data_IF_741858936836
#
_entry.id   IF_741858936836
#
_cell.length_a   1.000
_cell.length_b   1.000
_cell.length_c   1.000
_cell.angle_alpha   90.00
_cell.angle_beta   90.00
_cell.angle_gamma   90.00
#
_symmetry.space_group_name_H-M   'P 1'
#
loop_
_entity.id
_entity.type
_entity.pdbx_description
1 polymer ?
#
# COMPACT_ATOMS: atom_id res chain seq x y z
N UNK A 1 -31.62 7.31 -12.03
CA UNK A 1 -30.60 7.25 -10.77
C UNK A 1 -29.42 8.23 -11.06
N UNK A 2 -29.44 8.90 -12.38
CA UNK A 2 -28.54 10.15 -12.46
C UNK A 2 -28.78 11.06 -11.87
N UNK A 3 -29.45 11.59 -11.12
CA UNK A 3 -29.79 12.92 -10.55
C UNK A 3 -28.94 13.18 -9.50
N UNK A 4 -28.18 12.69 -8.69
CA UNK A 4 -28.00 12.61 -7.69
C UNK A 4 -26.37 12.71 -7.88
N UNK A 5 -25.83 12.71 -8.43
CA UNK A 5 -24.22 12.70 -8.81
C UNK A 5 -23.86 13.60 -10.25
N UNK A 6 -22.85 14.06 -9.92
CA UNK A 6 -22.25 15.02 -10.62
C UNK A 6 -20.73 14.57 -11.25
N UNK A 7 -20.90 14.27 -12.53
CA UNK A 7 -19.76 14.17 -13.51
C UNK A 7 -18.06 14.96 -13.52
N UNK A 8 -17.45 14.94 -12.93
CA UNK A 8 -16.12 15.58 -14.13
C UNK A 8 -15.76 14.98 -15.37
N UNK A 9 -16.57 15.34 -16.34
CA UNK A 9 -15.94 14.91 -17.58
C UNK A 9 -14.76 15.09 -18.09
N UNK A 10 -13.79 15.47 -17.59
CA UNK A 10 -12.25 15.22 -17.92
C UNK A 10 -11.61 14.17 -17.80
N UNK A 11 -12.57 13.68 -16.48
CA UNK A 11 -11.69 11.99 -15.79
C UNK A 11 -12.98 10.82 -15.75
N UNK A 12 -13.91 11.23 -15.80
CA UNK A 12 -15.45 10.64 -16.01
C UNK A 12 -15.78 9.82 -14.47
N UNK A 13 -14.66 10.78 -13.41
CA UNK A 13 -15.32 10.34 -12.44
C UNK A 13 -16.71 11.04 -11.94
N UNK A 14 -17.13 10.45 -10.54
CA UNK A 14 -18.47 10.68 -10.19
C UNK A 14 -18.80 11.01 -8.81
N UNK A 15 -19.28 11.97 -8.53
CA UNK A 15 -19.22 12.81 -7.37
C UNK A 15 -20.93 13.14 -6.59
N UNK A 16 -20.98 12.99 -4.95
CA UNK A 16 -22.20 13.26 -4.81
C UNK A 16 -22.03 13.75 -3.49
N UNK A 17 -22.85 15.22 -3.24
CA UNK A 17 -22.52 16.24 -2.52
C UNK A 17 -23.98 16.06 -1.54
N UNK A 18 -23.68 14.95 -0.36
CA UNK A 18 -24.65 15.33 0.86
C UNK A 18 -24.78 16.85 1.48
N UNK A 19 -25.45 17.39 1.05
CA UNK A 19 -25.76 18.68 2.13
C UNK A 19 -26.22 18.72 3.21
N UNK A 20 -27.35 18.05 3.33
CA UNK A 20 -28.85 18.07 4.38
C UNK A 20 -28.74 17.08 5.04
N UNK A 21 -27.75 15.73 5.59
CA UNK A 21 -27.34 14.59 5.90
C UNK A 21 -26.43 14.59 7.29
N UNK A 22 -26.73 14.81 8.51
CA UNK A 22 -25.73 15.41 9.75
C UNK A 22 -24.91 13.57 10.01
N UNK A 23 -23.34 12.89 9.65
CA UNK A 23 -23.11 11.77 9.97
C UNK A 23 -21.56 11.75 10.43
N UNK A 24 -21.66 10.73 11.42
CA UNK A 24 -20.05 10.87 12.01
C UNK A 24 -19.32 10.38 10.54
N UNK A 25 -17.89 9.88 10.96
CA UNK A 25 -16.96 9.89 9.32
C UNK A 25 -17.34 7.98 9.40
N UNK A 26 -17.64 7.14 10.46
CA UNK A 26 -17.85 6.05 9.95
C UNK A 26 -19.37 5.68 9.80
N UNK A 27 -20.44 6.87 10.13
CA UNK A 27 -21.48 6.08 9.26
C UNK A 27 -21.45 6.83 8.09
N UNK A 28 -21.37 8.02 7.56
CA UNK A 28 -20.47 8.57 6.36
C UNK A 28 -19.98 7.59 5.52
N UNK A 29 -18.97 6.65 5.29
CA UNK A 29 -18.36 5.84 4.91
C UNK A 29 -19.09 4.71 4.57
N UNK A 30 -19.76 4.42 5.75
CA UNK A 30 -20.79 2.94 5.12
C UNK A 30 -21.93 3.22 4.12
N UNK A 31 -22.21 5.00 4.30
CA UNK A 31 -23.58 5.30 3.42
C UNK A 31 -22.78 5.28 2.17
N UNK A 32 -21.72 5.55 1.70
CA UNK A 32 -21.02 5.55 0.02
C UNK A 32 -20.72 4.05 0.27
N UNK A 33 -20.29 3.11 0.71
CA UNK A 33 -20.31 2.06 0.96
C UNK A 33 -21.31 0.98 -0.08
N UNK A 34 -22.78 1.21 1.08
CA UNK A 34 -24.02 0.80 0.36
C UNK A 34 -24.54 1.25 -0.88
N UNK A 35 -23.98 2.75 -1.52
CA UNK A 35 -23.93 2.80 -2.64
C UNK A 35 -22.85 2.04 -3.79
N UNK A 36 -22.40 1.52 -3.60
CA UNK A 36 -20.97 1.00 -4.23
C UNK A 36 -19.27 2.37 -4.13
N UNK A 37 -19.80 3.50 -3.16
CA UNK A 37 -18.99 4.30 -3.32
C UNK A 37 -17.99 4.24 -2.09
N UNK A 38 -17.15 5.31 -2.31
CA UNK A 38 -15.96 5.77 -1.04
C UNK A 38 -16.13 6.67 -0.23
N UNK A 39 -15.23 7.47 0.58
CA UNK A 39 -15.32 8.25 0.73
C UNK A 39 -14.05 9.46 0.14
N UNK A 40 -14.46 10.39 0.02
CA UNK A 40 -13.39 11.34 -0.72
C UNK A 40 -12.18 11.03 -0.77
N UNK A 41 -11.78 10.29 -1.53
CA UNK A 41 -10.01 10.96 -2.29
C UNK A 41 -9.53 11.96 -2.90
N UNK A 42 -8.67 12.87 -2.54
CA UNK A 42 -7.96 14.24 -3.36
C UNK A 42 -6.59 13.34 -3.79
N UNK A 43 -6.62 13.03 -5.22
CA UNK A 43 -4.90 12.43 -5.38
C UNK A 43 -4.20 13.14 -6.13
N UNK A 44 -4.78 14.15 -6.39
CA UNK A 44 -4.23 14.72 -8.07
C UNK A 44 -4.48 16.86 -7.48
N UNK A 45 -4.10 17.33 -8.18
CA UNK A 45 -4.07 19.48 -7.96
C UNK A 45 -5.42 19.35 -8.51
N UNK A 46 -5.88 19.17 -10.01
CA UNK A 46 -6.50 19.00 -10.55
C UNK A 46 -8.29 18.67 -9.75
N UNK A 47 -7.98 17.59 -9.24
CA UNK A 47 -9.13 17.27 -8.38
C UNK A 47 -9.38 17.77 -7.24
N UNK A 48 -8.20 18.65 -6.82
CA UNK A 48 -8.38 19.17 -5.72
C UNK A 48 -9.49 20.65 -6.05
N UNK A 49 -8.91 21.25 -7.18
CA UNK A 49 -9.82 22.43 -7.87
C UNK A 49 -11.02 22.49 -8.51
N UNK A 50 -11.23 20.92 -8.85
CA UNK A 50 -12.81 20.71 -8.76
C UNK A 50 -13.70 20.59 -7.94
N UNK A 51 -13.00 19.67 -7.19
CA UNK A 51 -14.04 19.58 -5.72
C UNK A 51 -14.17 20.64 -5.36
N UNK A 52 -12.71 21.61 -5.00
CA UNK A 52 -13.08 23.45 -4.49
C UNK A 52 -14.23 23.73 -5.34
N UNK A 53 -14.32 23.91 -6.70
CA UNK A 53 -15.66 24.66 -7.43
C UNK A 53 -16.79 24.00 -7.05
N UNK A 54 -16.85 22.86 -7.17
CA UNK A 54 -18.11 21.64 -6.33
C UNK A 54 -18.38 22.32 -4.91
N UNK A 55 -17.75 22.77 -4.37
CA UNK A 55 -18.09 22.79 -3.20
C UNK A 55 -18.04 24.23 -2.53
N UNK A 56 -17.78 25.32 -3.17
CA UNK A 56 -17.56 26.65 -3.28
C UNK A 56 -18.58 27.31 -2.64
N UNK A 57 -19.70 27.20 -3.23
CA UNK A 57 -21.16 27.52 -2.30
C UNK A 57 -21.77 26.66 -1.34
N UNK A 58 -20.78 25.83 -0.91
CA UNK A 58 -21.23 25.34 0.58
C UNK A 58 -20.32 25.97 1.61
N UNK A 59 -21.32 26.72 2.65
CA UNK A 59 -20.70 27.78 3.91
C UNK A 59 -20.11 26.61 4.88
N UNK A 60 -20.20 25.73 4.69
CA UNK A 60 -19.88 24.77 5.72
C UNK A 60 -19.09 23.22 4.93
N UNK A 61 -18.35 22.74 6.16
CA UNK A 61 -17.13 21.70 6.33
C UNK A 61 -17.83 20.41 5.47
N UNK A 62 -16.92 19.54 5.43
CA UNK A 62 -17.26 17.96 4.47
C UNK A 62 -16.23 17.24 4.92
N UNK A 63 -16.74 15.61 5.58
CA UNK A 63 -15.96 14.68 5.64
C UNK A 63 -15.41 14.42 4.30
N UNK A 64 -13.74 13.65 4.05
CA UNK A 64 -13.44 12.80 3.50
C UNK A 64 -12.58 11.63 3.57
N UNK A 65 -12.08 10.77 3.15
CA UNK A 65 -11.78 9.73 3.41
C UNK A 65 -10.67 9.58 4.22
N UNK A 66 -9.63 10.55 4.23
CA UNK A 66 -8.70 10.91 4.78
C UNK A 66 -8.52 10.68 6.40
N UNK A 67 -7.63 9.21 6.45
CA UNK A 67 -7.64 8.81 8.25
C UNK A 67 -6.44 8.58 8.66
N UNK A 68 -6.22 8.43 9.54
CA UNK A 68 -5.54 7.95 10.38
C UNK A 68 -5.68 6.81 11.68
N UNK A 69 -6.28 6.24 11.22
CA UNK A 69 -7.09 5.14 12.29
C UNK A 69 -6.58 3.78 12.39
N UNK A 70 -5.40 3.19 11.18
CA UNK A 70 -4.27 2.65 11.64
C UNK A 70 -3.43 2.95 12.57
N UNK A 71 -3.11 2.70 14.15
CA UNK A 71 -1.95 2.80 14.81
C UNK A 71 -0.67 2.34 14.08
N UNK A 72 -0.83 1.45 13.69
CA UNK A 72 1.03 0.85 12.80
C UNK A 72 1.02 1.95 11.93
N UNK A 73 0.14 2.52 10.84
CA UNK A 73 0.64 3.13 9.78
C UNK A 73 0.09 4.88 9.87
N UNK A 74 0.70 5.68 8.38
CA UNK A 74 0.40 6.89 8.58
C UNK A 74 -0.71 7.31 7.75
N UNK A 75 -1.09 8.31 7.40
CA UNK A 75 -2.10 8.80 6.75
C UNK A 75 -2.11 7.78 5.88
N UNK A 76 -3.59 7.47 5.37
CA UNK A 76 -4.40 7.09 4.10
C UNK A 76 -5.75 7.15 4.04
N UNK A 77 -5.85 6.83 2.55
CA UNK A 77 -7.41 7.02 2.22
C UNK A 77 -8.43 5.99 2.38
N UNK A 78 -9.24 5.63 2.99
CA UNK A 78 -10.38 4.97 2.92
C UNK A 78 -10.59 3.63 1.78
N UNK A 79 -10.73 4.74 0.81
CA UNK A 79 -10.61 4.01 -0.60
C UNK A 79 -9.34 3.02 -0.95
N UNK A 80 -8.33 3.27 -0.20
CA UNK A 80 -6.91 2.25 -0.65
C UNK A 80 -6.34 3.42 -1.65
N UNK A 81 -6.66 4.59 -2.07
CA UNK A 81 -5.97 5.83 -3.42
C UNK A 81 -5.06 6.05 -2.48
N UNK A 82 -3.74 6.12 -2.90
CA UNK A 82 -2.36 6.77 -2.95
C UNK A 82 -2.59 8.05 -2.05
N UNK A 83 -1.64 8.18 -0.53
CA UNK A 83 -1.88 9.48 -0.24
C UNK A 83 -0.53 9.90 -0.57
N UNK A 84 -0.57 10.83 -2.06
CA UNK A 84 0.01 11.55 -2.87
C UNK A 84 0.42 12.83 -2.77
N UNK A 85 -0.67 13.37 -2.41
CA UNK A 85 -1.15 15.11 -3.07
C UNK A 85 -1.56 15.08 -1.51
N UNK A 86 -0.74 16.01 -0.91
CA UNK A 86 -0.85 17.52 0.35
C UNK A 86 -1.73 18.71 0.02
N UNK A 87 -2.25 18.78 0.58
CA UNK A 87 -3.51 19.75 1.02
C UNK A 87 -3.50 20.49 2.23
N UNK A 88 -2.85 21.08 3.58
CA UNK A 88 -3.10 20.51 4.79
C UNK A 88 -2.85 22.38 4.78
N UNK A 89 -4.54 22.36 5.97
CA UNK A 89 -4.29 23.60 6.53
C UNK A 89 -2.84 24.48 7.50
N UNK A 90 -2.42 25.57 7.44
CA UNK A 90 -1.09 25.92 8.00
C UNK A 90 -1.97 25.73 9.75
N UNK A 91 -0.99 24.67 10.31
CA UNK A 91 -1.00 24.65 12.03
C UNK A 91 -1.32 25.39 12.21
N UNK A 92 -2.42 25.68 13.58
CA UNK A 92 -2.26 26.68 14.61
C UNK A 92 -1.37 26.12 15.19
N UNK A 93 -0.64 25.92 15.86
CA UNK A 93 0.01 25.12 17.07
C UNK A 93 -0.45 25.20 18.14
N UNK A 94 -0.89 23.83 18.57
CA UNK A 94 -1.47 23.65 20.20
C UNK A 94 -0.87 22.05 20.29
N UNK A 95 0.53 21.66 21.35
CA UNK A 95 1.17 21.26 21.82
C UNK A 95 0.77 19.76 22.61
N UNK A 96 -0.86 19.77 22.87
CA UNK A 96 -1.82 18.66 23.46
C UNK A 96 -2.57 18.16 22.67
N UNK A 97 -2.66 16.79 22.80
CA UNK A 97 -3.61 15.56 22.50
C UNK A 97 -2.85 14.59 21.23
N UNK A 98 -2.07 13.87 22.35
CA UNK A 98 -0.91 12.31 21.62
C UNK A 98 -2.15 11.40 21.31
N UNK A 99 -3.66 11.45 21.62
CA UNK A 99 -4.24 10.14 21.40
C UNK A 99 -5.56 10.66 20.71
N UNK A 100 -6.18 10.53 19.45
CA UNK A 100 -7.59 10.69 18.94
C UNK A 100 -6.86 10.62 18.11
N UNK A 101 -8.18 9.79 17.44
CA UNK A 101 -8.48 9.15 15.97
C UNK A 101 -8.60 10.20 14.83
N UNK A 102 -7.83 10.65 14.20
CA UNK A 102 -7.46 11.94 13.67
C UNK A 102 -8.74 11.73 12.42
N UNK A 103 -9.66 12.23 11.97
CA UNK A 103 -10.09 12.28 10.60
C UNK A 103 -10.49 13.71 10.17
N UNK A 104 -10.06 13.81 8.80
CA UNK A 104 -10.16 15.22 7.95
C UNK A 104 -11.18 15.57 7.35
N UNK A 105 -11.76 17.25 8.06
CA UNK A 105 -12.50 18.02 7.19
C UNK A 105 -11.76 18.91 6.02
N UNK A 106 -12.57 19.19 5.61
CA UNK A 106 -12.58 20.47 4.14
C UNK A 106 -13.05 21.70 4.81
N UNK A 107 -12.36 22.48 4.48
CA UNK A 107 -12.74 24.11 5.37
C UNK A 107 -13.25 25.40 3.78
N UNK A 108 -13.69 25.98 4.14
CA UNK A 108 -13.79 27.25 3.20
C UNK A 108 -13.17 27.73 2.13
N UNK A 109 -11.36 27.54 2.53
CA UNK A 109 -10.53 28.04 2.38
C UNK A 109 -10.11 26.87 0.74
N UNK A 110 -10.28 25.54 0.44
CA UNK A 110 -10.13 24.17 -0.06
C UNK A 110 -9.01 23.65 0.46
N UNK A 111 -8.66 23.95 1.87
CA UNK A 111 -7.76 22.97 2.68
C UNK A 111 -7.94 22.02 3.81
N UNK A 112 -7.06 20.97 4.25
CA UNK A 112 -7.62 20.06 4.76
C UNK A 112 -7.34 20.40 6.64
N UNK A 113 -7.99 19.73 7.42
CA UNK A 113 -7.73 20.31 8.70
C UNK A 113 -7.82 18.82 9.59
N UNK A 114 -7.48 18.71 10.60
CA UNK A 114 -7.20 17.81 11.68
C UNK A 114 -8.74 17.99 12.53
N UNK A 115 -9.39 16.70 12.80
CA UNK A 115 -10.36 16.95 13.86
C UNK A 115 -10.34 15.47 14.87
N UNK A 116 -11.18 15.74 16.01
CA UNK A 116 -10.46 14.84 16.93
C UNK A 116 -12.32 14.67 17.66
N UNK A 117 -12.29 13.27 17.53
CA UNK A 117 -13.82 12.42 17.92
C UNK A 117 -14.47 12.90 19.34
N UNK A 118 -13.29 13.48 20.19
CA UNK A 118 -13.97 13.44 21.63
C UNK A 118 -14.53 14.54 21.88
N UNK A 119 -14.35 15.73 20.99
CA UNK A 119 -14.81 17.23 21.19
C UNK A 119 -15.78 17.48 20.55
N UNK A 120 -17.07 16.76 21.12
CA UNK A 120 -18.53 16.87 21.32
C UNK A 120 -19.40 16.42 20.00
N UNK A 121 -21.08 16.64 20.48
CA UNK A 121 -21.85 16.13 19.69
C UNK A 121 -22.01 16.61 18.62
N UNK A 122 -23.30 16.41 17.78
CA UNK A 122 -23.76 17.44 16.31
C UNK A 122 -22.99 17.94 15.53
N UNK A 123 -22.40 17.62 14.69
CA UNK A 123 -22.35 18.81 13.14
C UNK A 123 -22.26 18.35 12.19
N UNK A 124 -23.22 18.05 11.47
CA UNK A 124 -23.69 18.56 9.92
C UNK A 124 -22.37 18.21 8.79
N UNK A 125 -22.56 16.97 8.28
CA UNK A 125 -22.70 16.84 6.88
C UNK A 125 -21.39 16.56 6.33
N UNK A 126 -21.13 15.45 4.86
CA UNK A 126 -20.65 14.81 4.33
C UNK A 126 -20.45 14.97 2.70
N UNK A 127 -19.15 14.66 1.80
CA UNK A 127 -19.84 14.83 0.25
C UNK A 127 -19.14 13.40 0.28
N UNK A 128 -19.32 12.81 -0.82
CA UNK A 128 -19.02 11.40 -1.23
C UNK A 128 -18.36 11.04 -2.59
N UNK A 129 -18.34 10.17 -2.78
CA UNK A 129 -17.54 9.93 -4.39
C UNK A 129 -17.85 8.45 -4.67
N UNK A 130 -18.47 8.39 -6.18
CA UNK A 130 -18.52 6.99 -6.73
C UNK A 130 -17.94 6.96 -7.66
N UNK A 131 -16.76 6.18 -7.87
CA UNK A 131 -15.81 5.60 -8.41
C UNK A 131 -16.42 4.86 -9.60
N UNK A 132 -17.24 5.02 -10.59
CA UNK A 132 -17.71 4.34 -11.92
C UNK A 132 -15.49 3.73 -12.15
N UNK A 133 -15.45 2.53 -11.43
CA UNK A 133 -14.18 2.16 -11.89
C UNK A 133 -14.32 1.78 -13.89
N UNK A 134 -14.55 3.16 -14.15
CA UNK A 134 -14.33 2.73 -15.74
C UNK A 134 -13.10 1.35 -16.49
N UNK A 135 -13.27 0.12 -16.19
CA UNK A 135 -12.82 -1.05 -16.33
C UNK A 135 -11.87 -1.20 -15.80
N UNK A 136 -12.05 -2.39 -15.07
CA UNK A 136 -10.78 -3.21 -14.78
C UNK A 136 -9.51 -2.53 -15.33
N UNK A 137 -8.42 -2.51 -14.49
CA UNK A 137 -7.20 -2.58 -14.88
C UNK A 137 -6.57 -3.83 -14.38
N UNK A 138 -7.57 -4.89 -15.26
CA UNK A 138 -7.01 -6.33 -15.26
C UNK A 138 -5.59 -5.84 -16.71
N UNK A 139 -4.38 -5.39 -15.80
CA UNK A 139 -3.32 -5.91 -16.01
C UNK A 139 -3.53 -7.13 -16.45
N UNK A 140 -3.41 -7.19 -17.83
CA UNK A 140 -2.86 -8.54 -18.34
C UNK A 140 -1.63 -8.81 -17.95
N UNK A 141 -0.97 -9.08 -16.67
CA UNK A 141 0.35 -9.33 -16.93
C UNK A 141 0.73 -11.11 -17.47
N UNK A 142 0.74 -10.61 -19.01
CA UNK A 142 1.55 -11.31 -19.43
C UNK A 142 2.45 -12.06 -18.61
N UNK A 143 2.28 -13.56 -18.67
CA UNK A 143 3.18 -14.86 -17.91
C UNK A 143 4.69 -14.33 -17.46
N UNK A 144 4.59 -14.04 -16.10
CA UNK A 144 5.65 -13.41 -15.54
C UNK A 144 6.77 -14.31 -15.46
N UNK A 145 7.76 -14.19 -16.51
CA UNK A 145 8.73 -14.82 -17.19
C UNK A 145 9.57 -14.64 -16.13
N UNK A 146 10.39 -15.98 -15.68
CA UNK A 146 11.59 -16.02 -15.32
C UNK A 146 12.49 -14.55 -15.43
N UNK A 147 12.90 -13.74 -14.57
CA UNK A 147 13.56 -12.64 -15.11
C UNK A 147 15.51 -13.11 -14.57
N UNK A 148 16.20 -12.90 -15.53
CA UNK A 148 17.71 -13.27 -15.03
C UNK A 148 18.13 -11.80 -14.64
N UNK A 149 18.95 -11.62 -13.84
CA UNK A 149 19.34 -10.32 -12.80
C UNK A 149 20.94 -10.39 -12.74
N UNK A 150 21.68 -9.52 -12.93
CA UNK A 150 23.09 -9.47 -12.99
C UNK A 150 23.57 -9.44 -11.67
N UNK A 151 24.53 -10.06 -11.65
CA UNK A 151 25.20 -10.38 -10.15
C UNK A 151 24.92 -9.67 -9.17
N UNK A 152 24.57 -9.92 -7.73
CA UNK A 152 24.33 -8.60 -7.13
C UNK A 152 22.80 -8.17 -6.75
N UNK A 153 21.88 -8.85 -7.95
CA UNK A 153 20.56 -7.84 -8.37
C UNK A 153 19.60 -8.99 -8.11
N UNK A 154 18.61 -8.91 -7.32
CA UNK A 154 17.37 -9.68 -6.98
C UNK A 154 16.60 -9.76 -7.93
N UNK A 155 16.04 -10.83 -8.89
CA UNK A 155 14.51 -10.54 -9.67
C UNK A 155 13.41 -10.56 -9.00
N UNK A 156 12.03 -9.32 -8.89
CA UNK A 156 10.81 -10.13 -8.74
C UNK A 156 9.76 -9.11 -9.61
N UNK A 157 9.22 -9.96 -9.92
CA UNK A 157 7.97 -9.42 -10.69
C UNK A 157 8.30 -8.12 -12.25
N UNK A 158 9.64 -8.90 -13.15
CA UNK A 158 9.65 -8.39 -14.14
C UNK A 158 10.97 -7.93 -14.62
N UNK A 159 11.47 -7.12 -13.12
CA UNK A 159 12.01 -6.46 -12.56
C UNK A 159 13.80 -6.53 -11.72
N UNK A 160 14.77 -6.47 -11.59
CA UNK A 160 15.36 -6.46 -10.99
C UNK A 160 16.03 -5.46 -9.82
N UNK A 161 16.09 -5.84 -8.57
CA UNK A 161 16.45 -4.88 -7.32
C UNK A 161 17.45 -5.22 -6.68
N UNK A 162 18.40 -3.97 -6.17
CA UNK A 162 19.66 -4.11 -5.56
C UNK A 162 19.63 -2.83 -3.89
N UNK A 163 19.88 -3.28 -2.82
CA UNK A 163 19.93 -2.37 -2.08
C UNK A 163 21.22 -2.40 -1.80
N UNK A 164 21.98 -1.03 -1.64
CA UNK A 164 23.00 -0.40 -1.61
C UNK A 164 23.29 0.43 -0.27
N UNK A 165 24.32 -0.11 0.39
CA UNK A 165 24.87 0.22 1.87
C UNK A 165 25.79 1.68 2.02
N UNK A 166 26.45 1.94 1.21
CA UNK A 166 27.15 2.91 0.94
C UNK A 166 25.93 4.52 1.18
N UNK A 167 26.57 5.30 1.75
CA UNK A 167 25.45 6.15 2.48
C UNK A 167 25.95 7.55 1.10
N UNK A 168 24.42 8.21 0.48
CA UNK A 168 24.35 8.99 -0.35
C UNK A 168 23.29 9.85 0.11
N UNK A 169 23.43 11.34 -0.51
CA UNK A 169 22.26 11.88 -0.74
C UNK A 169 21.56 11.60 -1.43
N UNK A 170 19.88 11.93 -1.25
CA UNK A 170 19.29 11.55 -2.56
C UNK A 170 19.53 11.91 -4.26
N UNK A 171 19.95 12.78 -4.87
CA UNK A 171 20.14 13.34 -5.50
C UNK A 171 21.65 12.07 -6.21
N UNK A 172 22.60 12.04 -5.31
CA UNK A 172 23.79 11.39 -5.50
C UNK A 172 23.33 9.91 -5.69
N UNK A 173 22.52 9.28 -4.87
CA UNK A 173 21.68 7.64 -4.93
C UNK A 173 21.25 7.95 -6.36
N UNK A 174 20.22 8.13 -6.72
CA UNK A 174 19.68 8.77 -7.70
C UNK A 174 20.72 8.18 -8.95
N UNK A 175 21.43 9.33 -9.18
CA UNK A 175 22.82 9.18 -10.22
C UNK A 175 23.23 8.05 -10.49
N UNK A 176 24.01 7.41 -8.85
CA UNK A 176 24.49 6.17 -8.95
C UNK A 176 23.67 4.75 -9.21
N UNK A 177 22.14 4.73 -9.43
CA UNK A 177 21.43 4.08 -9.78
C UNK A 177 21.06 4.05 -11.04
N UNK A 178 21.35 5.08 -11.81
CA UNK A 178 20.81 5.38 -13.51
C UNK A 178 22.35 5.13 -14.00
N UNK A 179 23.60 5.16 -13.42
CA UNK A 179 25.27 4.76 -14.11
C UNK A 179 24.94 3.31 -13.99
N UNK A 180 24.19 2.68 -13.48
CA UNK A 180 23.27 1.08 -13.07
C UNK A 180 22.40 0.26 -14.37
N UNK A 181 22.53 1.79 -15.22
CA UNK A 181 20.78 1.45 -15.95
C UNK A 181 19.33 1.24 -15.38
N UNK A 182 19.50 1.53 -14.17
CA UNK A 182 18.61 1.89 -13.14
C UNK A 182 17.95 2.87 -13.34
N UNK A 183 17.30 3.19 -12.00
CA UNK A 183 16.56 4.28 -11.25
C UNK A 183 16.32 3.77 -9.53
N UNK A 184 16.15 4.69 -8.94
CA UNK A 184 16.08 4.38 -7.34
C UNK A 184 14.43 3.63 -7.71
N UNK A 185 14.23 3.16 -6.31
CA UNK A 185 13.50 2.06 -6.93
C UNK A 185 11.79 2.29 -6.19
N UNK A 186 11.00 2.64 -7.39
CA UNK A 186 9.40 2.90 -7.50
C UNK A 186 8.93 1.20 -6.87
N UNK A 187 7.73 1.56 -5.97
CA UNK A 187 6.94 0.73 -5.29
C UNK A 187 5.35 1.11 -5.91
N UNK A 188 4.93 0.04 -6.95
CA UNK A 188 3.36 0.10 -7.32
C UNK A 188 2.32 -0.90 -7.13
N UNK A 189 2.61 -1.51 -5.67
CA UNK A 189 1.74 -3.00 -5.38
C UNK A 189 2.14 -3.48 -3.82
N UNK A 190 1.06 -4.08 -3.16
CA UNK A 190 1.67 -4.74 -1.94
C UNK A 190 2.94 -5.85 -2.14
N UNK A 191 2.58 -6.49 -3.22
CA UNK A 191 3.34 -8.11 -3.30
C UNK A 191 4.96 -7.52 -3.73
N UNK A 192 5.23 -5.93 -4.48
CA UNK A 192 6.61 -5.54 -4.36
C UNK A 192 6.68 -4.92 -3.27
N UNK A 193 6.29 -4.07 -2.60
CA UNK A 193 6.64 -3.48 -1.18
C UNK A 193 6.62 -4.91 0.28
N UNK A 194 6.03 -5.69 -0.18
CA UNK A 194 6.61 -6.92 0.66
C UNK A 194 7.48 -7.74 -0.01
N UNK A 195 7.89 -7.84 -1.07
CA UNK A 195 9.27 -8.56 -1.25
C UNK A 195 10.73 -7.40 -0.94
N UNK A 196 10.75 -6.30 -1.17
CA UNK A 196 11.50 -5.14 -0.34
C UNK A 196 11.93 -5.85 0.64
N UNK A 197 10.94 -6.04 1.84
CA UNK A 197 10.79 -5.87 2.82
C UNK A 197 11.12 -7.44 3.37
N UNK A 198 11.45 -8.51 2.88
CA UNK A 198 11.03 -9.96 3.10
C UNK A 198 12.18 -10.70 2.55
N UNK A 199 12.11 -10.36 1.21
CA UNK A 199 13.45 -11.16 0.13
C UNK A 199 14.48 -10.59 -0.17
N UNK A 200 14.26 -9.11 -0.41
CA UNK A 200 15.89 -8.33 -0.64
C UNK A 200 17.20 -7.72 0.61
N UNK A 201 16.96 -8.46 1.79
CA UNK A 201 17.67 -8.22 2.72
C UNK A 201 17.77 -7.07 3.50
N UNK A 202 16.51 -6.51 3.54
CA UNK A 202 16.18 -5.20 4.12
C UNK A 202 16.35 -5.66 6.08
N UNK A 203 16.89 -4.27 6.30
CA UNK A 203 16.89 -4.72 7.92
C UNK A 203 16.31 -3.73 8.76
N UNK A 204 15.40 -3.83 9.75
CA UNK A 204 14.56 -2.82 10.76
C UNK A 204 15.39 -2.10 11.02
N UNK A 205 16.54 -1.86 11.34
CA UNK A 205 17.53 -0.70 11.96
C UNK A 205 17.99 0.21 10.31
N UNK A 206 17.85 -0.09 9.43
CA UNK A 206 18.18 0.50 7.92
C UNK A 206 17.09 1.74 7.89
N UNK A 207 17.34 2.48 7.03
CA UNK A 207 16.58 3.60 6.40
C UNK A 207 17.50 4.05 5.20
N UNK A 208 16.23 3.36 3.82
CA UNK A 208 16.83 3.51 2.72
C UNK A 208 16.29 4.53 1.70
N UNK A 209 17.11 5.29 0.69
CA UNK A 209 16.26 6.08 -0.01
C UNK A 209 15.14 5.34 -1.11
N UNK A 210 14.42 5.79 -1.65
CA UNK A 210 13.43 5.55 -2.20
C UNK A 210 13.09 6.30 -3.41
N UNK A 211 13.11 6.13 -4.98
CA UNK A 211 12.39 7.27 -5.53
C UNK A 211 11.42 8.24 -5.50
N UNK A 212 10.44 8.02 -4.16
CA UNK A 212 9.45 9.24 -3.95
C UNK A 212 10.07 10.15 -3.55
N UNK A 213 9.52 11.71 -4.29
CA UNK A 213 9.75 12.81 -3.85
C UNK A 213 8.76 13.52 -4.28
N UNK A 214 9.09 14.92 -3.98
CA UNK A 214 8.42 16.50 -4.45
C UNK A 214 8.68 17.14 -4.84
N UNK A 215 10.18 16.66 -5.45
CA UNK A 215 11.08 17.73 -5.89
C UNK A 215 10.39 18.90 -7.12
N UNK A 216 9.79 18.23 -7.98
CA UNK A 216 8.81 18.67 -9.04
C UNK A 216 7.55 20.14 -8.59
N UNK A 217 7.26 19.35 -7.60
CA UNK A 217 6.04 20.30 -7.41
C UNK A 217 5.60 19.71 -5.86
N UNK A 218 6.02 21.09 -4.88
CA UNK A 218 5.89 20.86 -3.47
C UNK A 218 4.89 19.98 -3.45
N UNK A 219 4.12 19.38 -2.03
CA UNK A 219 3.54 18.66 -1.96
C UNK A 219 2.63 17.16 -2.77
N UNK A 220 2.97 17.49 -3.92
CA UNK A 220 2.76 16.35 -4.84
C UNK A 220 3.91 15.41 -5.12
N UNK A 221 3.94 14.35 -4.31
CA UNK A 221 4.82 13.04 -4.43
C UNK A 221 4.39 12.30 -6.00
N UNK A 222 5.64 12.03 -6.42
CA UNK A 222 6.07 11.44 -7.47
C UNK A 222 7.43 10.74 -7.57
N UNK A 223 7.54 9.17 -8.54
CA UNK A 223 8.50 8.32 -8.40
C UNK A 223 9.77 9.21 -9.65
N UNK A 224 11.09 8.92 -9.09
CA UNK A 224 11.87 9.71 -10.33
C UNK A 224 12.25 8.59 -11.16
N UNK A 225 11.32 7.95 -11.42
CA UNK A 225 11.61 6.81 -12.77
C UNK A 225 10.43 7.09 -13.86
N UNK A 226 9.44 7.98 -13.07
CA UNK A 226 8.17 8.69 -14.05
C UNK A 226 7.36 7.83 -13.95
N UNK A 227 6.83 6.50 -13.35
CA UNK A 227 5.83 5.67 -13.05
C UNK A 227 5.04 6.18 -12.17
N UNK A 228 3.66 5.83 -12.23
CA UNK A 228 2.48 6.33 -11.37
C UNK A 228 2.57 6.26 -10.32
N UNK A 229 2.31 6.74 -9.23
CA UNK A 229 2.45 6.36 -8.01
C UNK A 229 1.11 5.58 -7.45
N UNK A 230 0.83 4.47 -7.51
CA UNK A 230 -0.18 3.42 -7.12
C UNK A 230 -0.65 2.89 -5.79
N UNK A 231 0.83 2.87 -5.05
CA UNK A 231 0.13 2.71 -3.63
C UNK A 231 1.61 3.70 -2.75
N UNK A 232 0.84 3.30 -1.59
CA UNK A 232 1.42 4.78 -0.52
C UNK A 232 1.26 3.79 0.99
N UNK A 233 2.88 3.50 1.66
CA UNK A 233 2.93 3.05 2.76
C UNK A 233 3.19 3.59 3.50
N UNK A 234 3.02 5.02 4.00
CA UNK A 234 3.23 6.10 5.25
C UNK A 234 3.89 5.37 6.87
N UNK A 235 4.61 5.64 7.05
CA UNK A 235 4.73 5.46 8.82
C UNK A 235 3.73 6.63 9.23
N UNK A 236 3.65 6.02 10.66
CA UNK A 236 2.71 7.25 11.80
C UNK A 236 3.41 7.96 11.74
N UNK A 237 2.28 9.43 10.91
CA UNK A 237 2.43 11.24 11.24
C UNK A 237 3.28 11.21 9.80
N UNK A 238 3.65 10.35 8.94
CA UNK A 238 4.22 10.95 7.53
C UNK A 238 3.17 10.59 6.66
N UNK A 239 3.48 12.04 5.95
CA UNK A 239 4.60 12.77 5.54
C UNK A 239 4.34 13.67 6.92
N UNK A 240 5.50 14.51 6.84
CA UNK A 240 5.80 15.31 7.39
C UNK A 240 5.70 17.00 6.66
N UNK A 241 5.43 17.78 6.92
CA UNK A 241 5.70 19.06 6.60
C UNK A 241 7.06 19.97 7.15
N UNK A 242 8.00 19.91 6.42
CA UNK A 242 8.72 20.92 6.55
C UNK A 242 8.60 22.09 5.76
N UNK A 243 8.55 23.56 6.34
CA UNK A 243 8.05 24.43 5.38
C UNK A 243 9.12 25.15 4.59
N UNK A 244 9.47 25.08 3.34
CA UNK A 244 10.10 25.29 2.10
C UNK A 244 11.65 24.39 1.84
N UNK A 245 11.30 23.09 2.21
CA UNK A 245 12.17 22.03 1.91
C UNK A 245 11.24 20.98 1.02
N UNK A 246 12.46 20.63 0.07
CA UNK A 246 12.23 19.36 -0.74
C UNK A 246 11.96 18.34 0.04
N UNK A 247 10.78 17.37 0.27
CA UNK A 247 10.96 15.85 0.85
C UNK A 247 11.08 14.97 -0.19
N UNK A 248 12.45 14.35 0.36
CA UNK A 248 12.46 12.93 0.06
C UNK A 248 12.52 11.77 0.88
N UNK A 249 11.66 10.93 0.06
CA UNK A 249 11.12 9.54 0.61
C UNK A 249 12.04 8.06 1.38
N UNK A 250 12.25 8.05 2.30
CA UNK A 250 13.19 6.89 3.10
C UNK A 250 12.22 5.53 3.31
N UNK A 251 12.64 4.51 3.28
CA UNK A 251 11.56 3.61 3.82
C UNK A 251 12.95 2.94 5.24
N UNK A 252 11.62 3.04 6.44
CA UNK A 252 12.64 2.26 7.49
C UNK A 252 11.41 1.80 8.28
N UNK A 253 12.18 1.50 9.83
CA UNK A 253 11.56 0.50 10.77
C UNK A 253 11.12 -1.06 10.68
N UNK A 254 10.66 -1.63 11.39
CA UNK A 254 10.26 -2.81 11.39
C UNK A 254 9.24 -3.67 9.99
N UNK A 255 8.34 -2.63 9.52
CA UNK A 255 7.50 -2.79 8.17
C UNK A 255 8.14 -2.29 7.43
N UNK A 256 9.70 -1.56 7.37
CA UNK A 256 9.87 -0.93 6.10
C UNK A 256 8.58 0.32 5.40
N UNK A 257 7.57 1.07 6.31
CA UNK A 257 6.99 2.01 6.27
C UNK A 257 7.84 3.13 5.75
N UNK A 258 7.21 4.13 4.96
CA UNK A 258 7.66 5.50 4.42
C UNK A 258 7.94 6.61 4.98
N UNK A 259 8.66 7.29 5.18
CA UNK A 259 8.96 8.65 5.95
C UNK A 259 9.75 9.67 4.88
N UNK A 260 8.72 10.69 5.18
CA UNK A 260 9.39 11.79 4.20
C UNK A 260 10.94 12.56 5.44
N UNK A 261 12.26 12.46 4.95
CA UNK A 261 13.35 13.40 4.93
C UNK A 261 14.04 14.25 4.21
N UNK A 262 14.82 14.95 4.71
CA UNK A 262 15.93 15.71 3.86
C UNK A 262 16.03 15.13 3.45
N UNK A 263 16.27 15.82 1.28
CA UNK A 263 17.20 15.23 0.85
C UNK A 263 18.50 15.08 1.09
N UNK A 264 18.98 15.93 1.48
CA UNK A 264 21.03 16.14 1.73
C UNK A 264 21.20 15.08 2.94
N UNK A 265 20.54 14.26 3.26
CA UNK A 265 20.57 13.56 4.11
C UNK A 265 21.24 12.12 3.64
N UNK A 266 22.90 11.86 4.22
CA UNK A 266 23.34 10.76 3.96
C UNK A 266 22.55 9.30 3.74
N UNK A 267 22.24 8.31 3.12
CA UNK A 267 21.79 7.16 3.41
C UNK A 267 21.81 6.24 2.68
N UNK A 268 21.44 4.74 2.99
CA UNK A 268 21.53 2.97 1.94
C UNK A 268 20.49 3.89 1.06
N UNK A 269 20.50 2.85 -0.08
CA UNK A 269 19.66 3.49 -0.72
C UNK A 269 19.14 2.04 -2.09
N UNK A 270 18.05 2.00 -2.44
CA UNK A 270 17.10 0.86 -3.00
C UNK A 270 16.90 1.42 -4.52
N UNK A 271 17.80 0.63 -5.29
CA UNK A 271 17.77 1.11 -7.06
C UNK A 271 17.17 -0.29 -7.54
N UNK A 272 16.26 -0.45 -8.67
CA UNK A 272 15.37 -1.13 -9.55
C UNK A 272 15.70 -0.59 -10.74
N UNK A 273 15.97 -1.92 -11.52
CA UNK A 273 15.76 -1.63 -13.10
C UNK A 273 14.95 -2.67 -13.89
N UNK A 274 15.10 -2.57 -15.47
CA UNK A 274 14.96 -3.47 -16.36
C UNK A 274 15.44 -4.85 -16.15
N UNK A 275 15.48 -6.07 -16.44
CA UNK A 275 16.31 -6.64 -16.96
C UNK A 275 16.81 -6.72 -18.21
N UNK A 276 18.47 -7.14 -18.20
CA UNK A 276 19.15 -7.16 -19.42
C UNK A 276 18.48 -7.94 -20.55
N UNK A 277 18.02 -8.02 -21.97
CA UNK A 277 17.85 -8.08 -22.85
C UNK A 277 18.07 -9.36 -23.41
N UNK A 278 19.90 -9.62 -22.67
CA UNK A 278 20.31 -11.00 -22.71
C UNK A 278 19.75 -12.27 -22.05
N UNK A 279 18.70 -12.83 -22.91
CA UNK A 279 18.91 -14.52 -22.03
C UNK A 279 18.95 -15.26 -22.43
N UNK A 280 19.66 -16.53 -21.74
CA UNK A 280 20.13 -17.93 -22.28
C UNK A 280 19.41 -18.40 -21.41
N UNK A 281 18.53 -19.25 -21.90
CA UNK A 281 17.36 -20.39 -20.81
C UNK A 281 17.54 -20.86 -19.50
N UNK A 282 16.99 -20.65 -18.92
CA UNK A 282 16.65 -21.52 -17.78
C UNK A 282 17.81 -22.26 -16.83
N UNK A 283 17.98 -21.41 -15.28
CA UNK A 283 18.03 -22.15 -14.45
C UNK A 283 16.57 -21.72 -13.46
N UNK A 284 16.43 -22.39 -13.18
CA UNK A 284 15.33 -22.00 -11.91
C UNK A 284 16.69 -22.14 -10.70
N UNK A 285 16.41 -21.00 -10.35
CA UNK A 285 17.40 -20.78 -8.94
C UNK A 285 17.00 -21.77 -7.56
N UNK A 286 17.43 -23.03 -7.73
CA UNK A 286 17.05 -24.08 -6.65
C UNK A 286 17.46 -23.14 -5.38
N UNK A 287 16.47 -22.95 -4.52
CA UNK A 287 16.99 -22.23 -3.01
C UNK A 287 17.64 -23.17 -2.27
N UNK A 288 19.38 -23.55 -1.71
CA UNK A 288 19.83 -24.48 -0.95
C UNK A 288 19.02 -24.84 -0.23
N UNK A 289 18.93 -26.24 0.15
CA UNK A 289 18.40 -26.92 0.72
C UNK A 289 16.40 -26.93 1.08
N UNK A 290 16.22 -26.57 -0.58
CA UNK A 290 14.96 -26.66 -0.75
C UNK A 290 14.45 -27.20 -1.77
N UNK A 291 13.61 -28.41 -2.03
CA UNK A 291 13.01 -28.76 -3.67
C UNK A 291 13.10 -28.30 -4.71
N UNK A 292 13.09 -28.48 -6.40
CA UNK A 292 13.01 -27.71 -7.25
C UNK A 292 11.85 -27.14 -7.09
N UNK A 293 11.67 -25.84 -7.23
CA UNK A 293 10.33 -24.82 -7.20
C UNK A 293 9.92 -24.90 -5.84
N UNK A 294 10.38 -24.81 -4.87
CA UNK A 294 9.80 -24.30 -3.69
C UNK A 294 11.11 -22.74 -3.35
N UNK A 295 10.02 -22.23 -2.88
CA UNK A 295 10.89 -21.15 -2.12
C UNK A 295 11.30 -20.99 -0.81
N UNK A 296 12.66 -20.91 -0.24
CA UNK A 296 12.99 -20.67 0.94
C UNK A 296 12.47 -19.35 1.85
N UNK A 297 12.13 -19.73 2.82
CA UNK A 297 11.77 -18.82 3.40
C UNK A 297 11.89 -19.12 5.16
N UNK A 298 12.99 -18.28 5.96
CA UNK A 298 13.75 -18.86 7.01
C UNK A 298 14.02 -20.39 6.96
N UNK A 299 13.63 -21.31 7.76
CA UNK A 299 13.55 -22.70 7.83
C UNK A 299 12.80 -23.45 7.24
N UNK A 300 11.76 -22.68 6.62
CA UNK A 300 10.68 -23.32 5.71
C UNK A 300 10.81 -22.98 4.17
N UNK A 301 10.22 -24.07 3.83
CA UNK A 301 10.06 -24.12 2.02
C UNK A 301 9.09 -23.91 1.66
N UNK A 302 8.63 -23.51 0.84
CA UNK A 302 7.17 -23.10 0.24
C UNK A 302 6.58 -23.02 -1.31
N UNK A 303 5.75 -23.66 -1.48
CA UNK A 303 5.40 -24.01 -2.83
C UNK A 303 3.93 -23.29 -2.90
N UNK A 304 3.74 -22.52 -4.37
CA UNK A 304 2.34 -22.26 -4.81
C UNK A 304 1.71 -22.84 -5.76
N UNK A 305 0.57 -24.05 -5.69
CA UNK A 305 0.05 -24.92 -6.10
C UNK A 305 -0.85 -23.88 -7.60
N UNK A 306 -0.54 -24.67 -8.20
CA UNK A 306 -1.15 -24.34 -10.10
C UNK A 306 -2.78 -24.65 -10.50
N UNK A 307 -3.31 -25.44 -9.51
CA UNK A 307 -4.53 -26.01 -9.51
C UNK A 307 -5.51 -24.80 -8.97
N UNK A 308 -7.03 -25.02 -9.44
CA UNK A 308 -8.11 -24.99 -8.60
C UNK A 308 -8.50 -25.90 -8.14
N UNK A 309 -8.44 -25.93 -6.63
CA UNK A 309 -8.54 -26.93 -5.40
C UNK A 309 -9.52 -26.47 -4.71
N UNK A 310 -10.21 -27.37 -4.21
CA UNK A 310 -11.24 -27.12 -2.70
C UNK A 310 -10.00 -27.36 -1.46
N UNK A 311 -10.61 -27.07 -0.54
CA UNK A 311 -9.66 -27.11 0.94
C UNK A 311 -8.96 -27.91 0.98
N UNK A 312 -10.12 -29.40 0.77
CA UNK A 312 -9.66 -30.87 1.12
C UNK A 312 -8.83 -31.05 -0.09
N UNK A 313 -8.92 -30.86 -1.19
CA UNK A 313 -7.85 -31.27 -2.28
C UNK A 313 -6.56 -30.65 -2.02
N UNK A 314 -6.53 -29.59 -1.90
CA UNK A 314 -5.35 -28.85 -1.09
C UNK A 314 -4.83 -29.27 -0.42
N UNK A 315 -5.06 -29.91 0.47
CA UNK A 315 -4.24 -30.25 2.36
C UNK A 315 -4.20 -31.62 1.53
N UNK A 316 -4.44 -32.59 0.97
CA UNK A 316 -4.35 -33.83 0.66
C UNK A 316 -3.30 -33.63 -0.57
N UNK A 317 -3.03 -32.52 -1.70
CA UNK A 317 -2.14 -32.76 -2.51
C UNK A 317 -1.19 -31.85 -1.67
N UNK A 318 -0.92 -31.21 -0.64
CA UNK A 318 0.25 -30.65 0.30
C UNK A 318 0.98 -32.14 1.11
N UNK A 319 -0.10 -32.91 1.47
CA UNK A 319 0.10 -34.09 2.45
C UNK A 319 0.99 -35.24 1.45
N UNK A 320 0.65 -35.05 0.40
CA UNK A 320 1.12 -36.23 -0.77
C UNK A 320 2.66 -35.92 -1.30
N UNK A 321 3.21 -34.23 -1.03
CA UNK A 321 4.58 -33.80 -0.98
C UNK A 321 5.08 -33.59 0.43
N UNK A 322 4.62 -34.45 0.77
CA UNK A 322 5.10 -34.67 2.70
C UNK A 322 5.12 -32.84 2.76
N UNK A 323 4.17 -32.39 2.70
CA UNK A 323 4.14 -30.78 3.22
C UNK A 323 2.87 -30.90 3.55
N UNK A 324 2.65 -29.40 4.62
CA UNK A 324 0.76 -29.29 4.91
C UNK A 324 0.85 -27.98 4.51
N UNK A 325 -0.76 -27.29 4.47
CA UNK A 325 -1.19 -25.99 3.66
C UNK A 325 -0.42 -25.23 4.57
N UNK A 326 0.53 -24.16 4.28
CA UNK A 326 0.85 -22.91 4.91
C UNK A 326 0.33 -22.25 6.04
N UNK A 327 0.97 -22.23 7.00
CA UNK A 327 0.66 -21.97 8.34
C UNK A 327 1.48 -20.53 8.27
N UNK A 328 1.37 -19.47 8.99
CA UNK A 328 1.52 -18.07 8.90
C UNK A 328 1.51 -17.82 10.58
N UNK A 329 3.03 -17.80 11.31
CA UNK A 329 3.41 -17.97 12.18
C UNK A 329 3.63 -16.05 12.88
N UNK A 330 4.03 -15.55 12.34
CA UNK A 330 4.60 -14.34 12.11
C UNK A 330 4.69 -12.98 10.76
N UNK A 331 4.12 -11.96 10.61
CA UNK A 331 4.33 -10.26 10.17
C UNK A 331 5.30 -10.80 9.59
N UNK A 332 6.44 -11.41 9.41
CA UNK A 332 7.31 -11.19 8.52
C UNK A 332 7.03 -12.59 7.54
N UNK A 333 6.82 -13.63 7.76
CA UNK A 333 5.79 -14.80 6.89
C UNK A 333 4.98 -14.45 6.05
N UNK A 334 4.02 -13.52 6.77
CA UNK A 334 2.60 -13.14 5.89
C UNK A 334 3.96 -12.01 4.90
N UNK A 335 4.38 -11.37 5.30
CA UNK A 335 4.45 -10.28 4.26
C UNK A 335 5.11 -11.48 2.90
N UNK A 336 6.14 -12.40 3.30
CA UNK A 336 6.68 -13.40 2.48
C UNK A 336 5.88 -13.76 1.70
N UNK A 337 4.40 -14.57 2.43
CA UNK A 337 3.73 -15.22 1.26
C UNK A 337 3.18 -14.12 0.38
N UNK A 338 2.81 -12.79 0.92
CA UNK A 338 2.07 -12.23 -0.15
C UNK A 338 3.10 -11.52 -1.30
N UNK A 339 5.02 -11.69 -1.04
CA UNK A 339 5.05 -11.07 -1.99
C UNK A 339 5.76 -12.90 -3.15
N UNK A 340 5.18 -13.88 -2.83
CA UNK A 340 5.69 -15.20 -3.21
C UNK A 340 3.85 -15.65 -3.99
N UNK A 341 3.03 -15.18 -3.33
CA UNK A 341 1.95 -15.10 -4.56
C UNK A 341 1.57 -14.21 -5.58
N UNK A 342 1.94 -12.92 -4.90
CA UNK A 342 2.74 -12.04 -6.24
C UNK A 342 1.61 -11.22 -6.82
N UNK A 343 1.71 -11.11 -7.97
CA UNK A 343 0.56 -10.37 -9.30
C UNK A 343 -0.18 -11.49 -9.49
N UNK A 344 -0.45 -12.90 -9.15
CA UNK A 344 -1.20 -14.00 -9.91
C UNK A 344 -2.42 -13.69 -10.16
N UNK A 345 -2.86 -14.07 -11.45
CA UNK A 345 -4.83 -13.54 -11.36
C UNK A 345 -5.48 -14.18 -10.45
N UNK A 346 -4.75 -15.27 -9.90
CA UNK A 346 -6.07 -15.94 -8.70
C UNK A 346 -6.15 -14.82 -7.53
N UNK A 347 -7.70 -14.84 -7.55
CA UNK A 347 -7.83 -14.52 -6.27
C UNK A 347 -7.75 -14.75 -4.88
N UNK A 348 -7.82 -15.99 -4.85
CA UNK A 348 -7.68 -16.31 -3.57
C UNK A 348 -6.64 -17.48 -3.59
N UNK A 349 -5.96 -17.83 -2.37
CA UNK A 349 -4.63 -18.96 -2.41
C UNK A 349 -5.17 -19.80 -0.76
N UNK A 350 -5.37 -20.76 -0.16
CA UNK A 350 -5.65 -21.45 0.60
C UNK A 350 -4.42 -21.65 1.54
N UNK A 351 -5.09 -20.76 2.54
CA UNK A 351 -3.77 -21.33 4.56
C UNK A 351 -3.97 -22.30 5.05
N UNK A 352 -3.53 -22.90 5.66
CA UNK A 352 -3.57 -23.96 7.09
C UNK A 352 -4.84 -23.53 7.53
N UNK A 353 -5.19 -22.46 7.85
CA UNK A 353 -6.28 -21.77 9.32
C UNK A 353 -7.63 -22.23 8.62
N UNK A 354 -8.23 -23.51 9.95
CA UNK A 354 -9.76 -23.59 9.29
C UNK A 354 -10.43 -23.94 11.07
N UNK A 355 -11.59 -23.81 10.81
CA UNK A 355 -12.81 -24.34 11.78
C UNK A 355 -13.30 -25.42 11.88
N UNK A 356 -12.95 -26.27 10.92
CA UNK A 356 -13.51 -27.48 10.56
C UNK A 356 -13.32 -28.62 11.62
N UNK A 357 -12.64 -28.90 12.37
CA UNK A 357 -12.45 -29.65 13.52
C UNK A 357 -13.30 -29.06 14.60
N UNK A 358 -13.70 -27.53 15.01
CA UNK A 358 -14.43 -27.01 15.94
C UNK A 358 -15.18 -25.51 15.38
N UNK A 359 -16.18 -25.67 15.48
CA UNK A 359 -16.98 -24.19 14.42
C UNK A 359 -16.51 -23.18 15.47
N UNK A 360 -15.68 -22.60 14.92
CA UNK A 360 -15.94 -21.05 15.49
C UNK A 360 -14.35 -20.90 16.50
N UNK A 361 -14.00 -22.05 16.21
CA UNK A 361 -12.22 -22.63 17.05
C UNK A 361 -11.33 -22.64 15.64
N UNK A 362 -10.58 -22.03 15.27
CA UNK A 362 -9.53 -21.61 14.43
C UNK A 362 -8.27 -22.43 14.61
N UNK A 363 -7.84 -23.79 13.77
CA UNK A 363 -6.42 -24.07 13.95
C UNK A 363 -5.63 -24.62 13.09
N UNK A 364 -4.57 -24.77 12.99
CA UNK A 364 -3.88 -24.99 11.70
C UNK A 364 -3.58 -26.55 11.32
N UNK A 365 -3.90 -26.99 9.87
CA UNK A 365 -3.79 -27.98 9.77
C UNK A 365 -2.63 -29.02 10.24
N UNK A 366 -1.89 -28.62 10.47
CA UNK A 366 -0.79 -29.31 11.78
C UNK A 366 -0.83 -29.54 12.60
N UNK A 367 -2.15 -29.16 13.45
CA UNK A 367 -2.12 -28.96 14.84
C UNK A 367 -1.69 -27.78 15.73
N UNK A 368 -1.00 -26.89 14.96
CA UNK A 368 -0.70 -25.64 15.75
C UNK A 368 -1.88 -24.61 16.52
N UNK A 369 -1.82 -24.19 17.47
CA UNK A 369 -2.95 -23.11 17.31
C UNK A 369 -1.95 -21.63 16.95
N UNK A 370 -2.83 -21.07 16.39
CA UNK A 370 -2.81 -19.25 15.85
C UNK A 370 -2.25 -18.57 17.01
N UNK A 371 -0.80 -18.13 16.46
CA UNK A 371 -0.27 -16.60 17.49
C UNK A 371 -0.77 -15.56 16.46
N UNK A 372 -1.02 -15.81 15.36
CA UNK A 372 -0.50 -14.35 14.57
C UNK A 372 -1.47 -14.24 14.09
N UNK A 373 -2.62 -13.70 13.70
CA UNK A 373 -3.82 -13.33 12.60
C UNK A 373 -3.53 -12.40 11.99
N UNK A 374 -3.84 -12.10 10.15
CA UNK A 374 -3.90 -11.16 9.70
C UNK A 374 -5.39 -11.21 8.86
N UNK A 375 -6.23 -11.40 9.74
CA UNK A 375 -7.84 -11.30 9.42
C UNK A 375 -8.05 -10.06 8.53
N UNK A 376 -9.18 -10.03 7.33
CA UNK A 376 -9.63 -9.05 6.77
C UNK A 376 -10.19 -8.15 7.26
N UNK A 377 -11.16 -7.87 6.55
CA UNK A 377 -12.37 -6.66 7.47
C UNK A 377 -13.58 -7.54 7.44
N UNK A 378 -14.17 -7.40 8.90
CA UNK A 378 -15.26 -8.28 9.54
C UNK A 378 -15.14 -10.01 9.12
N UNK A 379 -13.28 -10.46 9.20
CA UNK A 379 -13.27 -11.62 9.28
C UNK A 379 -12.89 -12.02 10.79
N UNK A 380 -13.10 -13.09 11.35
CA UNK A 380 -13.76 -14.61 10.75
C UNK A 380 -15.11 -14.49 10.28
N UNK A 381 -15.81 -13.41 11.20
CA UNK A 381 -17.18 -13.50 11.43
C UNK A 381 -17.54 -13.16 12.45
N UNK A 382 -19.08 -13.52 13.42
CA UNK A 382 -19.41 -13.89 14.36
C UNK A 382 -20.27 -15.51 14.48
#
# INVERSE_FOLDING_TARGET
>A
TERFWTEDVSTGIHYQINSESALTWHQARKSCQQQNAELLSITETQEQAYIGELTKEFGFAFWIGLNALNFNRGWQWAGGSPFRYLNWAPVIHNPTHQRSEFSIKSLRLFIWSHFCKECSRDLILVSFIFLLFSKKCVLILGELRPVQCTDGWWPYAGHCYKIHRDLKTWEDALSSCRKQDGDLASIHNIAEYSFLVSQLGYKPTEELWLGLNDLKAHFSFEWSDGTPVTLTAWQRSHPTYTSGLEDCVTMKGQDGYWATDVCNKQLGYICKKKPSSQSSEKETIQDPGCQKGWKRYGFHCYLVGSGLLTFSEANKTCEHNNAYLATVESRNEQTFLISLTGLRSEKYFWIGLSDTEEQGSFKWTNGETPHFTHWNTAMPGK
#
